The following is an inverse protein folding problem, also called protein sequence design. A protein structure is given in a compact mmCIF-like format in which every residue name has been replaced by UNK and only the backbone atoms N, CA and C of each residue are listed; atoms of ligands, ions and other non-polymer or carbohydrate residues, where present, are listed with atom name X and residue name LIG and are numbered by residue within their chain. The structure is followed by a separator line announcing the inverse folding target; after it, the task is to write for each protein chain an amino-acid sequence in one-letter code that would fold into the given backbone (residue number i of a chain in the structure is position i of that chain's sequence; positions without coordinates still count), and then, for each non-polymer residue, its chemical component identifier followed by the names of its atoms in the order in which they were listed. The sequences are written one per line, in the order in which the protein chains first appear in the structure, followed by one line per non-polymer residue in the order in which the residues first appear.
data_IF_215205954381
#
_entry.id   IF_215205954381
#
_cell.length_a   1.000
_cell.length_b   1.000
_cell.length_c   1.000
_cell.angle_alpha   90.00
_cell.angle_beta   90.00
_cell.angle_gamma   90.00
#
_symmetry.space_group_name_H-M   'P 1'
#
loop_
_entity.id
_entity.type
_entity.pdbx_description
1 polymer ?
#
# COMPACT_ATOMS: atom_id res chain seq x y z
N UNK A 1 -15.07 -7.87 17.14
CA UNK A 1 -15.26 -8.20 15.75
C UNK A 1 -16.54 -7.68 15.06
N UNK A 2 -17.66 -8.30 15.48
CA UNK A 2 -19.11 -8.02 15.01
C UNK A 2 -19.64 -6.80 15.42
N UNK A 3 -19.14 -5.90 16.63
CA UNK A 3 -19.33 -4.16 16.64
C UNK A 3 -18.50 -3.66 15.46
N UNK A 4 -17.54 -4.01 14.64
CA UNK A 4 -16.42 -3.58 14.17
C UNK A 4 -17.62 -3.62 12.10
N UNK A 5 -17.65 -5.15 11.92
CA UNK A 5 -18.51 -5.20 11.05
C UNK A 5 -19.72 -4.53 10.54
N UNK A 6 -20.88 -4.70 12.11
CA UNK A 6 -21.55 -3.37 12.05
C UNK A 6 -20.81 -1.72 11.92
N UNK A 7 -20.07 -1.55 12.30
CA UNK A 7 -19.62 -0.08 11.83
C UNK A 7 -19.31 -0.06 10.70
N UNK A 8 -18.45 -0.57 10.43
CA UNK A 8 -17.84 -0.95 8.99
C UNK A 8 -19.32 -1.22 7.79
N UNK A 9 -20.53 -1.73 7.95
CA UNK A 9 -21.73 -1.90 7.26
C UNK A 9 -21.35 -3.07 6.52
N UNK A 10 -20.34 -4.24 6.70
CA UNK A 10 -20.34 -5.36 6.27
C UNK A 10 -20.41 -6.57 7.02
N UNK A 11 -20.73 -7.54 6.28
CA UNK A 11 -21.10 -8.77 6.95
C UNK A 11 -19.96 -9.46 7.71
N UNK A 12 -20.59 -9.83 9.38
CA UNK A 12 -19.35 -10.27 10.48
C UNK A 12 -18.77 -11.44 9.56
N UNK A 13 -19.56 -12.25 8.53
CA UNK A 13 -19.10 -13.31 7.99
C UNK A 13 -17.55 -12.54 6.46
N UNK A 14 -18.04 -12.01 6.17
CA UNK A 14 -17.24 -10.76 5.61
C UNK A 14 -15.68 -10.53 6.35
N UNK A 15 -15.71 -10.08 7.06
CA UNK A 15 -14.71 -9.90 8.36
C UNK A 15 -14.00 -11.12 8.78
N UNK A 16 -14.48 -12.15 8.68
CA UNK A 16 -13.97 -13.16 9.48
C UNK A 16 -13.18 -13.79 8.48
N UNK A 17 -13.74 -13.74 6.82
CA UNK A 17 -12.52 -14.14 6.14
C UNK A 17 -11.74 -13.61 5.77
N UNK A 18 -11.97 -12.32 5.38
CA UNK A 18 -10.85 -11.52 5.67
C UNK A 18 -9.65 -11.29 6.49
N UNK A 19 -9.80 -12.20 7.94
CA UNK A 19 -8.57 -11.64 9.16
C UNK A 19 -8.11 -13.56 8.84
N UNK A 20 -8.79 -14.62 8.68
CA UNK A 20 -8.74 -15.45 8.10
C UNK A 20 -7.63 -16.37 6.91
N UNK A 21 -8.25 -15.52 6.07
CA UNK A 21 -7.39 -15.44 4.50
C UNK A 21 -6.35 -14.25 4.13
N UNK A 22 -6.94 -13.19 4.56
CA UNK A 22 -6.25 -11.99 3.51
C UNK A 22 -7.25 -11.79 2.80
N UNK A 23 -8.01 -12.36 2.23
CA UNK A 23 -8.85 -12.01 0.78
C UNK A 23 -10.11 -11.20 1.90
N UNK A 24 -10.43 -10.15 0.62
CA UNK A 24 -11.48 -9.30 0.59
C UNK A 24 -11.79 -8.35 -0.56
N UNK A 25 -12.67 -7.56 -1.16
CA UNK A 25 -12.76 -6.92 -2.20
C UNK A 25 -12.46 -5.62 -1.25
N UNK A 26 -11.77 -4.69 -2.69
CA UNK A 26 -11.21 -3.19 -2.02
C UNK A 26 -12.64 -2.19 -1.62
N UNK A 27 -13.87 -2.16 -1.69
CA UNK A 27 -14.37 -1.31 -1.01
C UNK A 27 -15.03 -1.97 0.27
N UNK A 28 -15.11 -3.00 0.80
CA UNK A 28 -15.45 -3.54 2.52
C UNK A 28 -13.92 -3.39 2.61
N UNK A 29 -12.25 -3.54 2.12
CA UNK A 29 -11.40 -3.03 3.05
C UNK A 29 -11.76 -1.57 3.33
N UNK A 30 -11.64 -0.38 2.40
CA UNK A 30 -11.98 0.85 2.54
C UNK A 30 -13.19 1.06 3.55
N UNK A 31 -14.27 0.57 3.71
CA UNK A 31 -15.26 0.61 4.76
C UNK A 31 -14.21 0.18 5.84
N UNK A 32 -13.70 -1.21 6.51
CA UNK A 32 -12.81 -1.41 7.48
C UNK A 32 -11.73 -0.09 7.93
N UNK A 33 -11.33 0.62 6.69
CA UNK A 33 -10.43 1.62 7.17
C UNK A 33 -11.11 2.65 7.52
N UNK A 34 -12.34 3.26 7.13
CA UNK A 34 -12.99 4.09 7.89
C UNK A 34 -13.58 4.09 9.19
N UNK A 35 -14.12 2.78 9.18
CA UNK A 35 -14.53 2.27 10.56
C UNK A 35 -13.44 2.54 11.58
N UNK A 36 -12.45 2.04 11.48
CA UNK A 36 -11.15 2.53 12.04
C UNK A 36 -10.32 3.63 12.17
N UNK A 37 -10.53 4.89 11.50
CA UNK A 37 -10.37 6.04 10.96
C UNK A 37 -8.83 6.18 10.80
N UNK A 38 -8.18 5.07 9.73
CA UNK A 38 -7.17 4.43 9.38
C UNK A 38 -7.16 5.09 7.62
N UNK A 39 -8.32 5.53 7.54
CA UNK A 39 -8.22 6.00 5.41
C UNK A 39 -6.77 6.61 5.30
N UNK A 40 -6.81 7.83 5.91
CA UNK A 40 -4.92 8.28 5.79
C UNK A 40 -4.19 7.11 5.07
N UNK A 41 -3.81 5.34 5.74
CA UNK A 41 -2.56 4.72 4.99
C UNK A 41 -3.06 4.24 3.73
N UNK A 42 -4.29 4.83 3.25
CA UNK A 42 -4.57 4.22 1.95
C UNK A 42 -3.88 5.14 0.87
N UNK A 43 -3.87 6.61 1.61
CA UNK A 43 -2.70 7.58 0.80
C UNK A 43 -1.66 6.94 0.42
N UNK A 44 -0.96 6.09 1.41
CA UNK A 44 -0.05 6.05 1.41
C UNK A 44 0.77 4.62 0.65
N UNK A 45 -0.23 3.82 0.71
CA UNK A 45 -0.17 2.05 -0.08
C UNK A 45 0.36 3.00 -1.80
N UNK A 46 0.19 3.21 -2.32
CA UNK A 46 0.73 3.32 -3.55
C UNK A 46 1.41 4.79 -3.78
N UNK A 47 2.27 5.40 -2.67
CA UNK A 47 2.75 6.78 -2.71
C UNK A 47 4.25 6.46 -3.34
N UNK A 48 4.87 5.16 -3.35
CA UNK A 48 5.76 4.73 -4.09
C UNK A 48 5.56 4.74 -5.71
N UNK A 49 6.11 5.55 -6.30
CA UNK A 49 5.65 5.07 -7.58
C UNK A 49 6.53 4.14 -8.41
N UNK A 50 6.46 2.74 -8.39
CA UNK A 50 7.62 1.59 -8.39
C UNK A 50 8.50 2.22 -9.56
N UNK A 51 7.89 2.53 -11.23
CA UNK A 51 8.92 2.43 -12.15
C UNK A 51 7.43 3.35 -12.93
N UNK A 52 7.57 4.70 -14.09
CA UNK A 52 7.17 5.11 -14.66
C UNK A 52 6.58 4.28 -15.83
N UNK A 53 7.65 3.39 -16.27
CA UNK A 53 7.99 3.17 -18.10
C UNK A 53 9.00 1.84 -17.92
N UNK A 54 9.09 1.28 -18.41
CA UNK A 54 9.69 0.04 -18.80
C UNK A 54 11.46 0.16 -18.60
N UNK A 55 11.47 1.24 -19.19
CA UNK A 55 13.16 1.85 -19.02
C UNK A 55 13.16 2.50 -17.85
N UNK A 56 12.44 2.73 -17.42
CA UNK A 56 13.06 2.84 -15.65
C UNK A 56 12.71 1.80 -15.14
N UNK A 57 12.41 0.84 -15.18
CA UNK A 57 12.53 -0.58 -14.78
C UNK A 57 13.99 -1.29 -14.51
N UNK A 58 14.40 -0.96 -16.32
CA UNK A 58 15.68 -1.76 -16.67
C UNK A 58 17.19 -0.64 -16.37
N UNK A 59 16.42 0.78 -15.93
CA UNK A 59 17.75 1.78 -15.80
C UNK A 59 17.76 2.24 -14.24
N UNK A 60 16.93 1.71 -13.29
CA UNK A 60 16.74 2.18 -11.69
C UNK A 60 17.61 1.14 -10.95
N UNK A 61 18.18 -0.21 -11.91
CA UNK A 61 19.24 -0.74 -10.89
C UNK A 61 20.73 -0.16 -10.97
N UNK A 62 20.58 1.27 -11.81
CA UNK A 62 21.89 1.92 -11.76
C UNK A 62 22.14 3.06 -10.81
N UNK A 63 22.08 1.83 -9.19
CA UNK A 63 22.70 2.86 -8.29
C UNK A 63 23.58 4.27 -8.82
N UNK A 64 23.35 4.93 -8.18
CA UNK A 64 23.83 6.51 -8.62
C UNK A 64 25.60 6.33 -8.78
N UNK A 65 26.49 5.97 -9.24
CA UNK A 65 27.72 5.98 -9.00
C UNK A 65 28.14 7.46 -8.70
N UNK A 66 29.03 7.22 -7.19
CA UNK A 66 29.82 8.57 -6.50
C UNK A 66 30.54 8.82 -7.43
N UNK A 67 30.33 10.43 -8.38
CA UNK A 67 31.49 10.84 -8.85
C UNK A 67 32.34 11.35 -7.95
N UNK A 68 33.73 10.72 -7.60
CA UNK A 68 34.46 11.18 -6.67
C UNK A 68 35.24 12.36 -7.39
N UNK A 69 35.54 13.53 -6.77
CA UNK A 69 36.27 14.85 -7.54
C UNK A 69 37.71 13.90 -7.30
N UNK A 70 38.17 14.09 -9.07
CA UNK A 70 39.29 14.14 -9.39
C UNK A 70 39.93 15.20 -9.09
N UNK A 71 41.36 14.59 -8.05
CA UNK A 71 42.69 15.33 -7.56
C UNK A 71 43.28 16.02 -8.59
N UNK A 72 42.83 17.73 -8.74
CA UNK A 72 43.33 18.72 -9.96
C UNK A 72 45.01 18.45 -9.65
N UNK A 73 46.13 18.33 -10.41
CA UNK A 73 46.91 18.72 -10.65
C UNK A 73 47.66 19.84 -10.01
#
# INVERSE_FOLDING_TARGET
QRALALKAGISFGSLRRFESSGEISLRSLIMIAFALGMEDDFQKLFSNQTYQSIDDLLNGSKVKQRKRGGKNE
#
